data_IF_072403696018
#
_entry.id   IF_072403696018
#
_cell.length_a   1.000
_cell.length_b   1.000
_cell.length_c   1.000
_cell.angle_alpha   90.00
_cell.angle_beta   90.00
_cell.angle_gamma   90.00
#
_symmetry.space_group_name_H-M   'P 1'
#
loop_
_entity.id
_entity.type
_entity.pdbx_description
1 polymer ?
#
# COMPACT_ATOMS: atom_id res chain seq x y z
N UNK A 1 -4.88 -14.06 -20.76
CA UNK A 1 -6.72 -14.21 -20.87
C UNK A 1 -7.33 -13.61 -20.60
N UNK A 2 -7.22 -12.35 -19.71
CA UNK A 2 -8.26 -10.99 -19.08
C UNK A 2 -8.27 -9.51 -20.30
N UNK A 3 -7.85 -10.01 -21.58
CA UNK A 3 -8.24 -9.13 -22.50
C UNK A 3 -9.66 -9.33 -23.57
N UNK A 4 -10.38 -10.32 -23.03
CA UNK A 4 -11.49 -10.82 -24.26
C UNK A 4 -12.95 -9.37 -23.24
N UNK A 5 -12.68 -9.20 -22.41
CA UNK A 5 -13.23 -7.86 -22.18
C UNK A 5 -13.30 -6.61 -22.65
N UNK A 6 -11.24 -6.44 -22.74
CA UNK A 6 -11.46 -5.24 -23.90
C UNK A 6 -11.59 -5.20 -25.30
N UNK A 7 -11.65 -6.60 -26.12
CA UNK A 7 -12.43 -6.69 -27.06
C UNK A 7 -12.99 -6.14 -27.26
N UNK A 8 -14.27 -7.42 -26.93
CA UNK A 8 -15.13 -6.74 -26.61
C UNK A 8 -16.00 -5.47 -26.43
N UNK A 9 -15.49 -4.34 -25.76
CA UNK A 9 -15.80 -3.10 -25.54
C UNK A 9 -15.22 -2.81 -26.85
N UNK A 10 -14.26 -2.79 -27.35
CA UNK A 10 -13.77 -2.10 -29.34
C UNK A 10 -14.81 -2.55 -30.06
N UNK A 11 -14.87 -3.72 -29.68
CA UNK A 11 -15.75 -4.02 -30.94
C UNK A 11 -17.31 -3.54 -30.53
N UNK A 12 -18.08 -2.75 -29.52
CA UNK A 12 -19.15 -2.09 -29.23
C UNK A 12 -19.03 -0.73 -29.92
N UNK A 13 -17.85 -0.25 -30.28
CA UNK A 13 -17.49 0.74 -30.98
C UNK A 13 -17.24 2.06 -29.98
N UNK A 14 -16.98 1.51 -28.78
CA UNK A 14 -16.81 2.68 -27.62
C UNK A 14 -15.77 3.29 -27.90
N UNK A 15 -16.14 4.61 -27.24
CA UNK A 15 -14.36 5.21 -27.45
C UNK A 15 -13.29 5.09 -26.29
N UNK A 16 -12.49 4.78 -26.73
CA UNK A 16 -11.03 4.57 -26.13
C UNK A 16 -11.08 4.76 -24.38
N UNK A 17 -11.53 5.96 -24.19
CA UNK A 17 -11.37 6.73 -23.08
C UNK A 17 -12.55 6.08 -21.90
N UNK A 18 -13.71 5.14 -22.45
CA UNK A 18 -14.56 4.42 -21.67
C UNK A 18 -14.34 3.28 -21.47
N UNK A 19 -13.44 2.75 -22.28
CA UNK A 19 -13.01 1.19 -21.89
C UNK A 19 -11.43 1.22 -21.22
N UNK A 20 -10.43 2.22 -21.32
CA UNK A 20 -9.60 2.52 -20.66
C UNK A 20 -10.23 2.77 -18.70
N UNK A 21 -11.21 3.71 -18.46
CA UNK A 21 -11.75 4.12 -17.37
C UNK A 21 -12.97 2.74 -16.44
N UNK A 22 -13.67 2.42 -17.29
CA UNK A 22 -14.47 1.65 -16.78
C UNK A 22 -14.19 0.32 -16.79
N UNK A 23 -13.15 -0.53 -17.40
CA UNK A 23 -12.95 -1.35 -17.32
C UNK A 23 -11.18 -1.96 -17.22
N UNK A 24 -10.12 -1.22 -17.70
CA UNK A 24 -8.87 -1.43 -17.41
C UNK A 24 -8.49 -1.13 -15.85
N UNK A 25 -8.39 0.19 -15.88
CA UNK A 25 -8.37 0.59 -14.66
C UNK A 25 -9.14 0.09 -13.30
N UNK A 26 -10.33 -0.31 -13.70
CA UNK A 26 -10.62 -0.57 -11.87
C UNK A 26 -9.95 -2.04 -12.27
N UNK A 27 -9.46 -2.76 -13.20
CA UNK A 27 -8.72 -4.01 -13.23
C UNK A 27 -7.09 -4.17 -12.04
N UNK A 28 -6.52 -3.14 -12.65
CA UNK A 28 -5.22 -3.07 -12.57
C UNK A 28 -5.31 -2.15 -10.86
N UNK A 29 -6.16 -1.67 -10.27
CA UNK A 29 -5.91 -0.93 -8.82
C UNK A 29 -5.61 -2.03 -7.92
N UNK A 30 -6.24 -3.45 -8.14
CA UNK A 30 -6.39 -4.67 -7.31
C UNK A 30 -4.61 -4.70 -6.71
N UNK A 31 -3.78 -4.97 -8.15
CA UNK A 31 -2.35 -5.73 -8.19
C UNK A 31 -1.71 -4.79 -7.42
N UNK A 32 -1.69 -3.11 -7.48
CA UNK A 32 -0.56 -2.49 -7.57
C UNK A 32 -0.73 -2.21 -5.96
N UNK A 33 -2.09 -1.90 -5.43
CA UNK A 33 -2.51 -1.71 -4.09
C UNK A 33 -1.79 -3.31 -3.01
N UNK A 34 -1.57 -4.35 -3.42
CA UNK A 34 -1.43 -5.40 -2.49
C UNK A 34 0.12 -5.32 -3.01
N UNK A 35 0.73 -4.47 -3.87
CA UNK A 35 2.33 -4.69 -3.97
C UNK A 35 2.93 -3.33 -3.41
N UNK A 36 2.32 -2.41 -2.92
CA UNK A 36 2.54 -1.20 -2.14
C UNK A 36 2.44 -1.82 -0.31
N UNK A 37 1.29 -2.05 -0.16
CA UNK A 37 1.29 -3.11 1.12
C UNK A 37 2.16 -4.03 1.66
N UNK A 38 2.62 -4.47 0.92
CA UNK A 38 3.86 -5.84 0.72
C UNK A 38 5.21 -4.93 0.87
N UNK A 39 5.69 -4.14 0.34
CA UNK A 39 6.48 -3.20 0.42
C UNK A 39 6.76 -2.12 1.76
N UNK A 40 6.06 -1.63 1.84
CA UNK A 40 5.60 -1.24 3.28
C UNK A 40 5.63 -2.35 4.77
N UNK A 41 4.96 -3.32 4.23
CA UNK A 41 5.05 -4.33 5.77
C UNK A 41 6.44 -4.78 5.53
N UNK A 42 7.41 -4.86 4.56
CA UNK A 42 8.81 -5.09 4.29
C UNK A 42 10.22 -3.93 4.68
N UNK A 43 9.49 -2.83 5.03
CA UNK A 43 10.42 -1.57 5.00
C UNK A 43 10.31 -1.26 6.58
N UNK A 44 8.73 -1.25 7.24
CA UNK A 44 9.04 -1.40 8.64
C UNK A 44 9.59 -2.71 9.08
N UNK A 45 9.33 -3.83 8.74
CA UNK A 45 9.75 -4.79 9.44
C UNK A 45 11.84 -5.34 9.37
N UNK A 46 12.02 -4.27 8.28
CA UNK A 46 13.85 -3.97 7.87
C UNK A 46 13.91 -3.27 8.92
N UNK A 47 13.60 -2.08 9.19
CA UNK A 47 13.62 -1.24 10.16
C UNK A 47 13.35 -1.62 11.89
N UNK A 48 12.65 -2.61 12.09
CA UNK A 48 12.86 -3.16 13.49
C UNK A 48 14.10 -3.88 13.32
N UNK A 49 14.75 -4.27 12.23
CA UNK A 49 16.22 -5.36 12.67
C UNK A 49 16.95 -4.65 12.54
N UNK A 50 17.39 -3.18 12.08
CA UNK A 50 18.30 -2.28 11.57
C UNK A 50 18.07 -1.88 13.44
N UNK A 51 16.96 -1.03 13.70
CA UNK A 51 17.18 -0.57 14.98
C UNK A 51 17.21 -1.64 16.47
N UNK A 52 17.06 -3.13 16.09
CA UNK A 52 17.71 -4.03 17.17
C UNK A 52 19.17 -4.03 17.05
N UNK A 53 19.32 -4.03 16.05
CA UNK A 53 21.14 -4.72 15.76
C UNK A 53 21.89 -3.20 15.97
N UNK A 54 21.40 -2.35 15.70
CA UNK A 54 22.39 -0.89 16.41
C UNK A 54 22.20 -0.34 17.35
N UNK A 55 21.10 -1.22 17.86
CA UNK A 55 20.47 -0.32 19.23
C UNK A 55 19.90 1.20 19.47
N UNK A 56 19.37 1.43 18.01
CA UNK A 56 18.92 2.99 17.71
C UNK A 56 17.55 3.07 18.29
N UNK A 57 17.34 3.84 19.58
CA UNK A 57 16.15 4.42 19.96
C UNK A 57 15.37 4.74 19.12
N UNK A 58 14.71 3.74 18.54
CA UNK A 58 12.99 3.96 17.57
C UNK A 58 12.03 2.84 18.52
N UNK A 59 10.99 2.83 17.76
CA UNK A 59 9.37 2.48 18.13
C UNK A 59 9.75 1.14 17.67
N UNK A 60 9.92 0.36 16.79
CA UNK A 60 10.72 -1.25 17.16
C UNK A 60 11.69 -1.27 18.29
N UNK A 61 12.55 -1.00 18.78
CA UNK A 61 13.16 -1.24 20.11
C UNK A 61 12.44 -1.24 21.20
N UNK A 62 11.29 0.07 21.12
CA UNK A 62 11.17 0.42 22.69
C UNK A 62 10.05 -0.99 22.40
N UNK A 63 8.92 -1.27 20.91
CA UNK A 63 7.88 -2.35 21.21
C UNK A 63 9.07 -3.57 21.74
N UNK A 64 10.06 -3.69 21.31
CA UNK A 64 10.71 -5.18 21.80
C UNK A 64 11.31 -4.84 23.34
N UNK A 65 11.45 -3.59 24.10
CA UNK A 65 11.05 -4.17 25.60
C UNK A 65 10.09 -3.46 26.27
N UNK A 66 9.13 -3.45 25.32
CA UNK A 66 8.07 -3.49 25.92
C UNK A 66 7.58 -4.91 26.14
N UNK A 67 7.50 -5.88 25.17
CA UNK A 67 7.34 -7.84 24.89
C UNK A 67 8.08 -8.04 26.16
N UNK A 68 9.20 -7.60 26.38
CA UNK A 68 10.22 -8.21 27.53
C UNK A 68 9.26 -7.59 28.52
N UNK A 69 9.11 -6.64 29.32
CA UNK A 69 8.60 -5.84 30.25
C UNK A 69 7.24 -6.44 30.43
N UNK A 70 6.10 -7.08 29.91
CA UNK A 70 5.41 -7.68 29.32
C UNK A 70 4.20 -6.20 29.06
N UNK A 71 4.66 -5.14 29.26
CA UNK A 71 4.01 -3.58 29.20
C UNK A 71 2.80 -3.51 28.26
N UNK A 72 1.75 -4.21 28.42
CA UNK A 72 0.61 -4.45 27.14
C UNK A 72 0.17 -2.73 26.87
N UNK A 73 0.07 -2.32 27.74
CA UNK A 73 -0.76 -0.99 27.35
C UNK A 73 0.55 0.12 26.90
N UNK A 74 1.48 0.18 26.64
CA UNK A 74 2.85 0.33 25.83
C UNK A 74 2.67 -0.42 24.15
N UNK A 75 2.40 -1.47 23.93
CA UNK A 75 2.59 -2.63 23.50
C UNK A 75 1.36 -1.94 22.19
N UNK A 76 0.28 -1.55 22.89
CA UNK A 76 -0.97 -1.61 22.15
C UNK A 76 -0.79 -0.25 21.53
N UNK A 77 -0.26 0.87 22.71
CA UNK A 77 0.35 2.23 21.97
C UNK A 77 0.96 2.23 20.81
N UNK A 78 1.79 1.78 21.13
CA UNK A 78 3.07 1.35 19.63
C UNK A 78 2.11 0.99 18.42
N UNK A 79 1.50 -0.30 18.54
CA UNK A 79 1.09 -0.22 17.28
C UNK A 79 -0.49 0.21 17.08
N UNK A 80 -1.36 1.01 17.85
CA UNK A 80 -1.79 1.66 17.19
C UNK A 80 -1.25 3.01 16.14
N UNK A 81 -0.01 3.28 16.66
CA UNK A 81 0.76 4.40 16.00
C UNK A 81 0.94 3.73 14.46
N UNK A 82 1.73 2.39 14.84
CA UNK A 82 2.31 1.94 13.99
C UNK A 82 0.95 1.40 12.39
N UNK A 83 -0.34 1.08 13.20
CA UNK A 83 -1.84 0.64 12.42
C UNK A 83 -1.74 2.47 11.70
N UNK A 84 -2.11 3.05 12.35
CA UNK A 84 -2.61 4.30 11.75
C UNK A 84 -1.50 5.33 10.90
N UNK A 85 -0.08 5.10 10.84
CA UNK A 85 1.42 5.28 10.35
C UNK A 85 0.77 4.22 8.75
N UNK A 86 0.70 2.92 8.74
CA UNK A 86 0.36 2.24 7.73
C UNK A 86 -0.71 2.70 7.08
N UNK A 87 -1.86 2.83 7.94
CA UNK A 87 -2.76 3.38 7.43
C UNK A 87 -3.08 4.43 6.16
N UNK A 88 -2.27 5.71 7.11
CA UNK A 88 -2.33 7.17 6.27
C UNK A 88 -1.13 6.78 4.96
N UNK A 89 0.07 5.97 4.87
CA UNK A 89 1.05 5.66 4.23
C UNK A 89 -0.30 5.00 2.41
N UNK A 90 -0.70 4.34 3.01
CA UNK A 90 -1.87 3.74 1.88
C UNK A 90 -2.21 4.86 1.71
N UNK A 91 -3.36 5.43 1.73
CA UNK A 91 -4.27 6.47 1.57
C UNK A 91 -3.34 7.63 0.95
N UNK A 92 -2.01 8.13 1.35
CA UNK A 92 -1.37 8.55 0.28
C UNK A 92 -0.74 7.91 -0.68
N UNK A 93 -0.48 6.92 -0.71
CA UNK A 93 -0.27 6.35 -1.95
C UNK A 93 -1.80 5.99 -2.73
N UNK A 94 -2.67 5.81 -2.29
CA UNK A 94 -3.57 6.09 -3.17
C UNK A 94 -4.19 7.28 -3.86
N UNK A 95 -3.62 8.45 -2.62
CA UNK A 95 -4.06 9.40 -3.56
C UNK A 95 -2.66 10.14 -5.14
N UNK A 96 -1.55 9.31 -4.26
CA UNK A 96 -0.20 9.79 -4.87
C UNK A 96 -0.60 9.22 -6.70
N UNK A 97 -1.26 7.59 -6.42
CA UNK A 97 -1.49 6.94 -7.74
C UNK A 97 -2.30 7.55 -8.16
N UNK A 98 -3.64 8.27 -7.74
CA UNK A 98 -4.52 9.14 -8.72
C UNK A 98 -3.88 10.48 -9.23
N UNK A 99 -3.11 11.08 -8.25
CA UNK A 99 -2.22 11.92 -9.24
C UNK A 99 -1.28 12.08 -10.07
N UNK A 100 -0.01 10.59 -9.73
CA UNK A 100 0.96 10.39 -10.70
C UNK A 100 0.63 9.92 -11.92
N UNK A 101 -0.63 9.02 -11.67
CA UNK A 101 -0.93 8.33 -13.13
C UNK A 101 -2.18 9.17 -14.20
N UNK A 102 -1.66 9.67 -15.11
CA UNK A 102 -2.23 10.55 -16.14
C UNK A 102 -2.35 9.45 -17.31
N UNK A 103 -1.78 8.43 -16.98
CA UNK A 103 -2.23 7.01 -18.15
C UNK A 103 -4.05 6.42 -17.90
N UNK A 104 -4.46 6.46 -16.62
CA UNK A 104 -5.77 6.87 -16.58
C UNK A 104 -6.19 8.06 -17.73
N UNK A 105 -6.20 9.31 -17.87
CA UNK A 105 -6.26 10.04 -18.91
C UNK A 105 -5.77 9.31 -20.24
N UNK A 106 -4.68 8.55 -20.39
CA UNK A 106 -3.93 8.68 -21.72
C UNK A 106 -3.60 6.83 -21.72
N UNK A 107 -4.78 6.27 -22.43
CA UNK A 107 -4.75 5.30 -23.97
C UNK A 107 -6.31 5.28 -24.12
#
# INVERSE_FOLDING_TARGET
MNEDYILTAFAKGLPNHVIKNKYAARNAILPVTTHVGIALGYVVGGALMVEYLFAYPGLGYTLFSAIQNEDYPLMQGIFLIISLCVILANFLVDIIYTFIDPRVRLI
#
